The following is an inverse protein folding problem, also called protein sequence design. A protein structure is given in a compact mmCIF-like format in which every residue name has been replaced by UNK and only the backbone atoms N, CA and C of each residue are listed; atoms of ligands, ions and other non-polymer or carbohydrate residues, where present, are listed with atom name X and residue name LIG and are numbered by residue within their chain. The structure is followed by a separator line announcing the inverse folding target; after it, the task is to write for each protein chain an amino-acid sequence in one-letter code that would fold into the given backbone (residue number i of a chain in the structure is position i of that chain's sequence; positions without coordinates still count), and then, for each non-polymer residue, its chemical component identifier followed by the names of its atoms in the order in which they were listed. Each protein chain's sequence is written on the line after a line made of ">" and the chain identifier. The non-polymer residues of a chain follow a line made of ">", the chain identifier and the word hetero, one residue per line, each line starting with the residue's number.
data_IF_937510649816
#
_entry.id   IF_937510649816
#
_cell.length_a   1.000
_cell.length_b   1.000
_cell.length_c   1.000
_cell.angle_alpha   90.00
_cell.angle_beta   90.00
_cell.angle_gamma   90.00
#
_symmetry.space_group_name_H-M   'P 1'
#
loop_
_entity.id
_entity.type
_entity.pdbx_description
1 polymer ?
#
# COMPACT_ATOMS: atom_id res chain seq x y z
N UNK A 1 40.93 -3.61 -68.39
CA UNK A 1 40.62 -4.41 -67.13
C UNK A 1 39.71 -2.94 -66.24
N UNK A 2 38.60 -3.46 -65.99
CA UNK A 2 37.94 -2.05 -65.30
C UNK A 2 36.69 -3.16 -65.27
N UNK A 3 36.26 -3.21 -63.86
CA UNK A 3 34.94 -3.89 -63.96
C UNK A 3 34.43 -4.49 -62.62
N UNK A 4 34.96 -4.08 -61.37
CA UNK A 4 35.24 -4.59 -60.06
C UNK A 4 34.74 -4.35 -59.09
N UNK A 5 34.07 -3.06 -59.31
CA UNK A 5 34.09 -1.31 -58.24
C UNK A 5 32.28 -1.29 -57.72
N UNK A 6 31.63 -2.17 -58.87
CA UNK A 6 30.34 -1.48 -58.01
C UNK A 6 29.32 -2.51 -57.59
N UNK A 7 29.74 -3.85 -57.22
CA UNK A 7 28.80 -4.55 -56.95
C UNK A 7 28.87 -4.75 -55.28
N UNK A 8 29.54 -4.30 -54.56
CA UNK A 8 30.24 -3.59 -53.08
C UNK A 8 28.95 -2.93 -52.82
N UNK A 9 28.89 -1.79 -53.53
CA UNK A 9 27.91 -0.63 -53.14
C UNK A 9 26.47 -0.99 -52.69
N UNK A 10 25.67 -2.07 -53.95
CA UNK A 10 24.88 -2.14 -54.05
C UNK A 10 24.44 -3.25 -52.94
N UNK A 11 24.95 -4.11 -52.16
CA UNK A 11 25.30 -5.09 -50.91
C UNK A 11 25.01 -4.02 -50.23
N UNK A 12 25.70 -3.24 -50.04
CA UNK A 12 25.50 -2.22 -48.58
C UNK A 12 24.08 -1.37 -48.53
N UNK A 13 24.02 -1.13 -49.24
CA UNK A 13 22.69 -0.38 -49.30
C UNK A 13 21.28 -1.19 -49.00
N UNK A 14 21.62 -2.19 -49.83
CA UNK A 14 20.11 -3.40 -49.43
C UNK A 14 20.75 -3.19 -47.76
N UNK A 15 21.71 -4.01 -47.24
CA UNK A 15 22.16 -4.50 -46.27
C UNK A 15 21.56 -3.22 -44.92
N UNK A 16 21.98 -1.89 -45.41
CA UNK A 16 21.54 -0.55 -44.42
C UNK A 16 19.88 -0.43 -44.21
N UNK A 17 19.53 -0.63 -45.73
CA UNK A 17 17.94 -0.36 -45.60
C UNK A 17 17.25 -1.80 -44.71
N UNK A 18 17.55 -3.22 -44.70
CA UNK A 18 17.10 -4.17 -44.01
C UNK A 18 17.43 -3.63 -42.53
N UNK A 19 18.71 -3.41 -42.05
CA UNK A 19 18.82 -3.43 -40.77
C UNK A 19 17.91 -1.95 -40.20
N UNK A 20 17.34 -1.03 -40.88
CA UNK A 20 16.85 -0.11 -40.91
C UNK A 20 15.39 -0.49 -40.29
N UNK A 21 15.36 -1.68 -41.46
CA UNK A 21 13.70 -1.63 -41.07
C UNK A 21 13.52 -2.69 -40.18
N UNK A 22 14.65 -3.43 -39.47
CA UNK A 22 14.79 -3.91 -38.51
C UNK A 22 14.48 -3.22 -37.55
N UNK A 23 15.45 -2.15 -37.36
CA UNK A 23 15.12 -1.49 -36.20
C UNK A 23 13.92 -0.74 -35.92
N UNK A 24 13.27 0.19 -36.64
CA UNK A 24 11.85 0.15 -36.99
C UNK A 24 10.76 -0.48 -36.52
N UNK A 25 11.48 -1.84 -36.69
CA UNK A 25 10.05 -2.81 -36.04
C UNK A 25 10.49 -3.42 -34.64
N UNK A 26 11.84 -3.56 -34.29
CA UNK A 26 12.34 -3.75 -32.92
C UNK A 26 12.16 -2.99 -32.17
N UNK A 27 12.51 -1.94 -32.60
CA UNK A 27 12.36 -0.46 -31.29
C UNK A 27 10.85 -0.44 -30.58
N UNK A 28 9.91 -0.20 -31.73
CA UNK A 28 8.88 -0.50 -30.72
C UNK A 28 8.33 -1.64 -30.17
N UNK A 29 8.48 -2.72 -30.38
CA UNK A 29 8.24 -4.10 -30.35
C UNK A 29 8.87 -4.38 -28.56
N UNK A 30 9.94 -3.74 -28.27
CA UNK A 30 10.70 -3.96 -27.20
C UNK A 30 10.43 -2.84 -26.46
N UNK A 31 10.54 -1.55 -26.62
CA UNK A 31 9.43 -0.99 -26.21
C UNK A 31 7.86 -0.58 -25.29
N UNK A 32 7.13 -1.76 -26.18
CA UNK A 32 5.54 -1.90 -25.71
C UNK A 32 5.88 -3.29 -25.11
N UNK A 33 6.47 -4.37 -25.14
CA UNK A 33 6.96 -5.10 -24.10
C UNK A 33 7.94 -4.29 -22.74
N UNK A 34 8.63 -3.64 -22.43
CA UNK A 34 9.61 -2.82 -21.64
C UNK A 34 8.27 -2.15 -20.62
N UNK A 35 7.05 -1.86 -21.84
CA UNK A 35 6.43 -0.61 -20.79
C UNK A 35 4.90 -1.72 -20.50
N UNK A 36 4.45 -2.49 -21.13
CA UNK A 36 3.38 -3.71 -20.42
C UNK A 36 4.35 -3.89 -19.37
N UNK A 37 5.31 -4.74 -18.57
CA UNK A 37 5.90 -4.80 -17.81
C UNK A 37 6.05 -4.11 -16.73
N UNK A 38 6.60 -3.08 -16.90
CA UNK A 38 6.34 -1.66 -16.21
C UNK A 38 5.24 -1.22 -15.57
N UNK A 39 4.25 -1.18 -16.90
CA UNK A 39 2.48 -0.73 -15.93
C UNK A 39 2.06 -1.83 -15.34
N UNK A 40 2.07 -3.08 -15.25
CA UNK A 40 2.00 -3.95 -14.26
C UNK A 40 2.28 -4.07 -13.34
N UNK A 41 3.95 -3.84 -13.26
CA UNK A 41 4.85 -3.89 -11.69
C UNK A 41 4.28 -2.59 -11.28
N UNK A 42 3.98 -1.65 -11.74
CA UNK A 42 3.47 -0.19 -11.28
C UNK A 42 2.04 -0.14 -10.73
N UNK A 43 1.24 -0.80 -11.00
CA UNK A 43 -0.54 -1.39 -10.81
C UNK A 43 -0.22 -1.96 -9.40
N UNK A 44 0.29 -3.79 -9.27
CA UNK A 44 0.57 -4.14 -8.33
C UNK A 44 1.52 -3.73 -7.53
N UNK A 45 2.62 -2.27 -7.19
CA UNK A 45 3.04 -2.14 -6.32
C UNK A 45 2.49 -0.74 -5.64
N UNK A 46 0.99 -0.50 -6.28
CA UNK A 46 0.38 0.78 -5.69
C UNK A 46 -0.72 0.00 -4.71
N UNK A 47 -1.76 0.83 -4.06
CA UNK A 47 -2.58 0.80 -3.09
C UNK A 47 -3.85 1.80 -3.98
N UNK A 48 -4.41 1.37 -4.99
CA UNK A 48 -5.47 2.29 -6.02
C UNK A 48 -6.94 1.91 -6.06
N UNK A 49 -7.06 0.87 -5.83
CA UNK A 49 -8.60 -0.26 -5.67
C UNK A 49 -9.08 -0.19 -4.30
N UNK A 50 -9.32 0.73 -3.73
CA UNK A 50 -10.20 0.82 -2.61
C UNK A 50 -11.59 -0.28 -2.67
N UNK A 51 -11.44 -0.93 -1.36
CA UNK A 51 -12.58 -1.69 -0.73
C UNK A 51 -12.86 -1.09 0.23
N UNK A 52 -14.14 -0.55 0.14
CA UNK A 52 -15.02 -0.15 0.80
C UNK A 52 -15.53 -0.68 1.94
N UNK A 53 -15.19 -0.45 3.57
CA UNK A 53 -15.98 -0.86 4.94
C UNK A 53 -16.51 -0.14 5.13
N UNK A 54 -18.17 -0.27 5.54
CA UNK A 54 -18.98 0.19 6.06
C UNK A 54 -18.65 0.42 7.67
N UNK A 55 -19.01 1.25 8.66
CA UNK A 55 -19.02 1.45 9.81
C UNK A 55 -19.41 0.56 11.18
N UNK A 56 -18.25 -0.56 11.36
CA UNK A 56 -18.92 -1.54 12.44
C UNK A 56 -19.14 -3.34 11.42
N UNK A 57 -19.01 -3.23 10.03
CA UNK A 57 -18.76 -4.01 9.30
C UNK A 57 -17.52 -4.41 9.33
N UNK A 58 -17.37 -6.01 8.72
CA UNK A 58 -16.38 -7.18 8.90
C UNK A 58 -15.67 -6.82 7.06
N UNK A 59 -14.64 -6.94 6.96
CA UNK A 59 -14.17 -7.48 5.53
C UNK A 59 -13.20 -8.68 5.54
N UNK A 60 -13.16 -9.62 5.12
CA UNK A 60 -12.10 -10.71 4.25
C UNK A 60 -10.76 -10.27 3.66
N UNK A 61 -10.14 -10.27 4.41
CA UNK A 61 -8.56 -9.94 3.04
C UNK A 61 -7.56 -10.09 3.95
N UNK A 62 -6.59 -10.41 2.75
CA UNK A 62 -5.24 -11.44 3.27
C UNK A 62 -5.17 -12.75 3.99
N UNK A 63 -6.40 -13.59 4.12
CA UNK A 63 -6.55 -14.73 4.84
C UNK A 63 -7.02 -14.04 6.02
N UNK A 64 -7.82 -13.49 6.67
CA UNK A 64 -8.49 -12.74 7.58
C UNK A 64 -9.56 -11.99 7.62
N UNK A 65 -10.73 -11.66 8.36
CA UNK A 65 -11.69 -11.39 8.57
C UNK A 65 -11.10 -9.47 9.30
N UNK A 66 -11.06 -8.79 8.97
CA UNK A 66 -10.88 -7.52 9.70
C UNK A 66 -12.24 -6.53 10.28
N UNK A 67 -11.91 -6.29 11.89
CA UNK A 67 -12.82 -5.50 12.06
C UNK A 67 -12.54 -4.42 12.52
N UNK A 68 -12.89 -3.05 12.05
CA UNK A 68 -12.48 -1.57 12.95
C UNK A 68 -13.78 -1.19 14.03
N UNK A 69 -12.71 -1.88 15.45
CA UNK A 69 -13.55 -1.75 16.69
C UNK A 69 -13.62 -0.31 17.12
N UNK A 70 -12.81 0.60 16.84
CA UNK A 70 -12.78 1.63 17.35
C UNK A 70 -11.55 2.33 16.50
N UNK A 71 -11.99 4.04 16.40
CA UNK A 71 -11.02 4.94 15.58
C UNK A 71 -11.24 6.04 16.71
N UNK A 72 -10.17 7.03 17.76
CA UNK A 72 -10.92 7.17 18.58
C UNK A 72 -9.55 8.55 18.59
N UNK A 73 -9.54 10.08 18.68
CA UNK A 73 -8.44 11.18 18.86
C UNK A 73 -8.62 11.39 20.51
N UNK A 74 -7.57 12.15 20.13
CA UNK A 74 -7.23 13.30 21.44
C UNK A 74 -6.56 13.95 21.31
N UNK A 75 -6.45 15.61 21.65
CA UNK A 75 -5.60 16.58 21.51
C UNK A 75 -4.16 15.66 22.41
N UNK A 76 -3.35 16.44 21.94
CA UNK A 76 -1.85 16.15 22.40
C UNK A 76 -1.52 17.63 23.15
N UNK A 77 -0.52 17.55 24.19
CA UNK A 77 0.00 18.63 25.09
C UNK A 77 1.50 19.03 24.35
N UNK A 78 1.69 20.50 23.48
CA UNK A 78 2.78 20.37 22.92
C UNK A 78 4.10 20.44 24.10
N UNK A 79 5.19 19.44 23.15
CA UNK A 79 6.40 19.33 24.36
C UNK A 79 7.23 18.07 23.46
N UNK A 80 8.51 18.21 24.02
CA UNK A 80 9.08 17.41 23.03
C UNK A 80 9.10 17.51 21.35
N UNK A 81 9.02 16.30 20.62
CA UNK A 81 9.01 16.11 19.24
C UNK A 81 7.10 16.35 19.17
N UNK A 82 6.30 16.71 19.37
CA UNK A 82 5.19 16.71 19.28
C UNK A 82 4.47 18.16 18.92
N UNK A 83 3.98 18.58 17.47
CA UNK A 83 3.75 19.97 17.39
C UNK A 83 2.41 20.20 18.18
N UNK A 84 2.32 21.72 18.45
CA UNK A 84 1.00 22.22 19.43
C UNK A 84 -0.19 21.93 19.20
N UNK A 85 -0.55 22.11 17.67
CA UNK A 85 -1.81 21.54 16.99
C UNK A 85 -1.89 20.10 16.58
N UNK A 86 -1.15 19.36 17.14
CA UNK A 86 -1.17 17.82 16.98
C UNK A 86 -2.21 16.57 17.32
N UNK A 87 -3.16 15.79 16.80
CA UNK A 87 -3.40 15.22 17.40
C UNK A 87 -3.37 13.67 17.50
N UNK A 88 -3.69 13.16 18.72
CA UNK A 88 -3.11 11.72 18.49
C UNK A 88 -4.60 10.70 18.12
N UNK A 89 -4.32 9.81 17.28
CA UNK A 89 -5.22 9.00 16.75
C UNK A 89 -5.27 7.24 16.55
N UNK A 90 -5.86 6.96 17.39
CA UNK A 90 -5.61 5.32 17.39
C UNK A 90 -6.82 4.63 16.99
N UNK A 91 -5.93 3.57 15.97
CA UNK A 91 -7.08 2.86 15.45
C UNK A 91 -7.01 1.37 16.16
N UNK A 92 -7.82 0.76 16.34
CA UNK A 92 -8.33 -0.45 17.66
C UNK A 92 -8.74 -1.72 16.33
N UNK A 93 -8.28 -2.60 16.05
CA UNK A 93 -8.85 -3.77 15.15
C UNK A 93 -9.07 -4.79 15.87
N UNK A 94 -10.13 -5.61 15.73
CA UNK A 94 -10.39 -7.01 15.67
C UNK A 94 -10.07 -7.71 14.54
N UNK A 95 -9.16 -8.77 14.48
CA UNK A 95 -8.85 -9.52 13.42
C UNK A 95 -8.85 -11.39 13.50
N UNK A 96 -10.32 -11.24 12.82
CA UNK A 96 -10.08 -12.88 13.12
C UNK A 96 -9.58 -13.33 11.95
N UNK A 97 -8.79 -14.52 12.57
CA UNK A 97 -7.30 -15.39 11.39
C UNK A 97 -8.57 -16.93 10.70
N UNK A 98 -8.19 -16.63 9.28
CA UNK A 98 -9.01 -17.59 8.19
C UNK A 98 -7.70 -18.40 8.21
N UNK A 99 -6.81 -17.78 7.66
CA UNK A 99 -5.86 -19.04 7.17
C UNK A 99 -4.41 -18.02 8.13
N UNK A 100 -3.69 -19.85 8.62
CA UNK A 100 -2.33 -19.44 9.43
C UNK A 100 -1.24 -19.17 8.50
N UNK A 101 -1.04 -18.34 7.19
CA UNK A 101 0.20 -18.33 6.72
C UNK A 101 0.04 -16.52 6.53
N UNK A 102 0.21 -16.17 7.80
CA UNK A 102 0.64 -14.76 8.25
C UNK A 102 1.62 -14.61 7.46
N UNK A 103 2.52 -14.92 7.59
CA UNK A 103 4.09 -14.21 7.09
C UNK A 103 3.93 -14.11 5.41
N UNK A 104 3.13 -15.48 4.73
CA UNK A 104 2.86 -14.99 3.34
C UNK A 104 1.77 -14.20 3.34
N UNK A 105 0.50 -13.94 3.80
CA UNK A 105 -0.96 -13.18 3.25
C UNK A 105 -0.60 -11.65 3.83
N UNK A 106 0.29 -11.59 5.37
CA UNK A 106 0.43 -10.28 5.69
C UNK A 106 1.74 -9.45 5.24
N UNK A 107 2.37 -10.27 4.39
CA UNK A 107 4.03 -9.61 3.97
C UNK A 107 3.40 -8.01 3.77
N UNK A 108 4.95 -7.26 3.97
CA UNK A 108 4.07 -5.59 4.07
C UNK A 108 2.87 -4.94 4.89
N UNK A 109 2.03 -5.66 5.58
CA UNK A 109 1.03 -5.18 6.34
C UNK A 109 1.80 -3.56 6.63
N UNK A 110 0.40 -2.77 6.53
CA UNK A 110 0.53 -1.03 6.73
C UNK A 110 -1.12 -1.17 6.86
N UNK A 111 -1.19 -0.02 8.22
CA UNK A 111 -2.40 0.47 8.71
C UNK A 111 -1.86 1.80 8.74
N UNK A 112 -2.79 2.83 7.59
CA UNK A 112 -2.78 3.88 7.26
C UNK A 112 -3.92 4.79 7.50
N UNK A 113 -3.54 6.10 8.22
CA UNK A 113 -4.93 7.20 7.87
C UNK A 113 -4.72 7.89 6.53
N UNK A 114 -5.37 8.20 5.90
CA UNK A 114 -6.11 8.92 4.75
C UNK A 114 -7.28 9.97 4.85
N UNK A 115 -6.97 10.87 4.34
CA UNK A 115 -8.26 12.04 3.89
C UNK A 115 -8.74 11.99 2.63
N UNK A 116 -9.70 12.83 2.66
CA UNK A 116 -10.32 13.04 1.14
C UNK A 116 -9.42 13.58 -0.24
N UNK A 117 -8.76 14.20 0.43
CA UNK A 117 -7.32 15.07 -0.79
C UNK A 117 -6.36 13.59 -0.89
N UNK A 118 -6.10 12.60 -0.53
CA UNK A 118 -5.28 11.49 -0.52
C UNK A 118 -3.84 11.66 0.20
N UNK A 119 -4.29 12.59 1.20
CA UNK A 119 -2.66 12.82 2.18
C UNK A 119 -2.74 11.45 2.78
N UNK A 120 -2.03 10.77 3.64
CA UNK A 120 -1.45 9.35 4.20
C UNK A 120 -0.53 10.28 5.64
N UNK A 121 -0.97 9.30 6.70
CA UNK A 121 -0.05 9.79 7.67
C UNK A 121 -0.02 7.98 8.11
N UNK A 122 1.48 7.47 8.13
CA UNK A 122 1.86 6.35 8.75
C UNK A 122 1.46 6.53 10.10
N UNK A 123 1.93 4.97 10.71
CA UNK A 123 2.08 4.88 12.25
C UNK A 123 3.14 5.55 12.84
N UNK A 124 3.02 5.46 14.05
CA UNK A 124 4.03 6.47 14.94
C UNK A 124 4.18 5.25 16.36
N UNK A 125 5.78 5.28 16.60
CA UNK A 125 5.79 5.37 17.98
C UNK A 125 5.78 6.18 19.21
N UNK A 126 6.11 7.87 18.61
CA UNK A 126 6.23 8.74 19.22
C UNK A 126 4.96 8.70 20.44
N UNK A 127 3.82 8.27 20.39
CA UNK A 127 2.54 8.10 21.10
C UNK A 127 2.66 7.37 22.31
N UNK A 128 2.77 7.47 23.50
CA UNK A 128 3.29 6.39 24.56
C UNK A 128 1.60 5.95 24.74
N UNK A 129 1.30 4.67 24.18
CA UNK A 129 0.12 4.02 24.73
C UNK A 129 0.23 3.22 25.67
N UNK A 130 -0.99 3.35 26.39
CA UNK A 130 -0.90 1.97 27.80
C UNK A 130 -1.09 0.89 27.35
N UNK A 131 -0.15 0.05 28.05
CA UNK A 131 0.05 -1.69 27.93
C UNK A 131 -1.08 -2.14 27.98
N UNK A 132 -1.18 -3.15 26.20
CA UNK A 132 -2.36 -3.48 26.00
C UNK A 132 -1.63 -5.17 25.61
N UNK A 133 -2.39 -6.24 24.87
CA UNK A 133 -2.31 -7.08 24.54
C UNK A 133 -2.62 -7.18 23.03
N UNK A 134 -2.93 -5.95 22.52
CA UNK A 134 -2.77 -5.42 21.38
C UNK A 134 -1.47 -5.45 20.47
N UNK A 135 -0.99 -5.68 19.47
CA UNK A 135 -0.16 -6.08 18.45
C UNK A 135 -0.09 -4.62 17.70
N UNK A 136 1.40 -4.39 16.90
CA UNK A 136 1.15 -3.47 15.50
C UNK A 136 1.13 -4.83 14.34
N UNK A 137 0.61 -4.08 13.31
CA UNK A 137 0.03 -5.18 12.40
C UNK A 137 1.63 -5.39 11.58
N UNK A 138 2.58 -4.83 12.13
CA UNK A 138 3.91 -5.77 11.43
C UNK A 138 4.08 -6.58 12.85
N UNK A 139 4.07 -6.38 13.71
CA UNK A 139 4.55 -7.47 14.50
C UNK A 139 3.38 -8.68 14.68
N UNK A 140 1.77 -8.66 14.33
CA UNK A 140 1.04 -9.82 14.29
C UNK A 140 1.62 -10.66 13.50
N UNK A 141 2.26 -10.17 12.19
CA UNK A 141 2.50 -11.31 11.16
C UNK A 141 3.48 -12.44 11.85
N UNK A 142 4.38 -12.56 12.79
CA UNK A 142 4.92 -13.18 13.58
C UNK A 142 4.18 -13.60 14.83
N UNK A 143 3.25 -13.34 15.00
CA UNK A 143 2.34 -13.98 16.52
C UNK A 143 2.24 -15.18 16.08
N UNK A 144 2.32 -16.16 15.59
CA UNK A 144 2.13 -18.00 14.94
C UNK A 144 0.50 -17.98 15.57
N UNK A 145 -0.40 -17.19 15.26
CA UNK A 145 -1.70 -17.17 15.75
C UNK A 145 -2.32 -18.13 14.56
N UNK A 146 -2.80 -19.03 14.91
CA UNK A 146 -3.64 -20.29 14.38
C UNK A 146 -5.24 -19.70 13.50
N UNK A 147 -5.59 -20.72 12.44
CA UNK A 147 -6.72 -19.78 11.76
C UNK A 147 -7.75 -20.47 12.99
N UNK A 148 -9.02 -19.67 12.90
CA UNK A 148 -9.83 -19.43 13.73
C UNK A 148 -9.48 -18.30 15.16
N UNK A 149 -7.93 -18.23 15.36
CA UNK A 149 -7.89 -16.97 16.85
C UNK A 149 -8.23 -15.84 15.91
N UNK A 150 -8.71 -14.64 16.95
CA UNK A 150 -8.65 -13.64 17.46
C UNK A 150 -7.89 -12.91 17.87
N UNK A 151 -6.99 -11.77 16.88
CA UNK A 151 -6.16 -10.79 16.94
C UNK A 151 -6.68 -9.48 17.51
N UNK A 152 -6.09 -8.93 18.02
CA UNK A 152 -5.99 -7.43 18.64
C UNK A 152 -4.68 -6.31 17.51
N UNK A 153 -5.08 -5.75 17.00
CA UNK A 153 -4.58 -4.62 16.59
C UNK A 153 -4.36 -3.95 17.15
N UNK A 154 -3.54 -2.74 17.15
CA UNK A 154 -3.79 -1.48 17.81
C UNK A 154 -2.57 -0.58 16.84
N UNK A 155 -2.88 0.93 16.30
CA UNK A 155 -1.88 1.12 15.65
C UNK A 155 -2.03 3.14 15.95
N UNK A 156 -1.17 4.18 16.21
CA UNK A 156 -1.34 4.70 16.77
C UNK A 156 -0.71 6.02 15.78
N UNK A 157 -1.09 7.27 15.81
CA UNK A 157 -0.55 8.12 14.79
C UNK A 157 -0.78 9.48 14.59
N UNK A 158 0.07 10.35 14.30
CA UNK A 158 0.21 12.01 14.77
C UNK A 158 -0.33 12.18 13.83
N UNK A 159 -1.21 13.40 13.62
CA UNK A 159 -2.35 14.44 12.49
C UNK A 159 -2.57 15.40 12.92
N UNK A 160 -2.45 16.35 12.00
CA UNK A 160 -2.47 17.91 12.23
C UNK A 160 -4.13 18.21 12.73
N UNK A 161 -4.28 18.82 13.55
CA UNK A 161 -6.16 18.98 13.76
C UNK A 161 -6.96 19.22 12.88
N UNK A 162 -6.41 20.24 11.33
CA UNK A 162 -7.13 20.15 10.46
C UNK A 162 -7.71 18.97 9.78
N UNK A 163 -7.37 18.02 9.44
CA UNK A 163 -7.13 16.71 9.07
C UNK A 163 -7.76 15.73 9.96
N UNK A 164 -7.97 16.01 11.03
CA UNK A 164 -8.53 15.16 12.02
C UNK A 164 -9.88 14.59 12.01
N UNK A 165 -10.32 15.19 11.71
CA UNK A 165 -11.86 15.19 11.35
C UNK A 165 -12.71 14.14 10.16
N UNK A 166 -11.87 14.23 9.27
CA UNK A 166 -12.25 13.50 7.79
C UNK A 166 -11.30 12.47 7.92
N UNK A 167 -10.63 12.22 8.66
CA UNK A 167 -9.56 10.40 8.47
C UNK A 167 -10.51 9.58 8.03
N UNK A 168 -10.16 8.20 7.14
CA UNK A 168 -10.63 7.53 6.72
C UNK A 168 -9.11 6.47 7.35
N UNK A 169 -9.50 5.41 8.29
CA UNK A 169 -8.47 4.12 8.06
C UNK A 169 -8.26 3.12 7.03
N UNK A 170 -6.83 2.84 6.38
CA UNK A 170 -6.71 2.03 5.11
C UNK A 170 -6.29 0.75 5.42
N UNK A 171 -6.01 -0.50 5.19
CA UNK A 171 -5.01 -1.28 5.60
C UNK A 171 -4.42 -2.22 4.04
N UNK A 172 -3.51 -2.57 3.80
CA UNK A 172 -3.25 -2.75 3.05
C UNK A 172 -1.90 -3.85 3.10
N UNK A 173 -2.14 -4.40 2.26
CA UNK A 173 -1.28 -6.14 2.37
C UNK A 173 -0.56 -6.70 0.86
N UNK A 174 0.62 -6.57 0.65
CA UNK A 174 1.73 -6.33 -0.68
C UNK A 174 1.04 -7.57 -1.52
N UNK A 175 0.59 -8.65 -0.85
CA UNK A 175 -0.29 -9.59 -1.67
C UNK A 175 -1.41 -9.51 -2.30
N UNK A 176 -1.92 -8.00 -1.62
CA UNK A 176 -3.44 -8.15 -1.97
C UNK A 176 -3.33 -6.69 -3.21
N UNK A 177 -2.48 -6.26 -3.22
CA UNK A 177 -2.14 -5.37 -4.41
C UNK A 177 -2.54 -5.75 -5.88
N UNK A 178 -3.75 -4.26 -6.67
CA UNK A 178 -3.73 -3.15 -5.88
C UNK A 178 -4.75 -2.69 -5.12
N UNK A 179 -5.19 -4.03 -4.64
CA UNK A 179 -6.65 -3.44 -3.97
C UNK A 179 -6.20 -3.17 -2.10
N UNK A 180 -7.13 -2.56 -1.42
CA UNK A 180 -6.48 -2.30 0.23
C UNK A 180 -7.99 -1.91 0.42
N UNK A 181 -8.36 -2.08 1.90
CA UNK A 181 -9.13 -1.73 2.45
C UNK A 181 -9.03 -0.23 2.71
N UNK A 182 -10.54 0.00 3.21
CA UNK A 182 -10.98 1.70 3.53
C UNK A 182 -12.28 1.80 4.02
N UNK A 183 -12.22 1.94 5.38
CA UNK A 183 -13.20 1.96 6.87
C UNK A 183 -13.79 3.21 6.56
N UNK A 184 -15.16 3.00 6.61
CA UNK A 184 -15.63 4.41 6.23
C UNK A 184 -15.77 4.89 8.13
N UNK A 185 -15.47 4.48 9.16
CA UNK A 185 -15.42 5.00 10.39
C UNK A 185 -14.44 6.35 10.34
N UNK A 186 -15.75 7.43 10.83
CA UNK A 186 -14.59 8.71 11.43
C UNK A 186 -13.67 8.31 12.53
N UNK A 187 -12.93 8.99 12.81
CA UNK A 187 -12.85 9.43 14.47
C UNK A 187 -13.17 9.85 15.35
N UNK A 188 -13.77 9.29 16.62
CA UNK A 188 -14.04 9.91 17.60
C UNK A 188 -13.71 10.81 18.51
N UNK A 189 -13.72 11.68 19.24
CA UNK A 189 -12.96 12.47 20.09
C UNK A 189 -12.95 12.18 21.47
N UNK A 190 -12.13 11.61 22.48
CA UNK A 190 -11.61 11.18 23.39
C UNK A 190 -11.31 12.59 24.57
N UNK A 191 -12.52 13.04 25.28
CA UNK A 191 -11.64 13.74 26.32
C UNK A 191 -10.81 13.29 26.94
#
# INVERSE_FOLDING_TARGET
>A
MTGRGDDRGAGEKRWRRRSMVLLVILLPLVMAFSTHENIERWWKSRDLLAREVAAGEQADFGGARWQLHALRMAPLPAGGNIPGHAMGVVADFRVQIQDADLPGNWRGCTIALQDGQGRRWLPTHVLRLPRSDAQECVSAIFSGAKAGATLRIRQAFLVPREAAGVLRVTVSLLQQKPHYLRFAQHPRLVQ
#
